data_IF_636627373886
#
_entry.id   IF_636627373886
#
_cell.length_a   1.000
_cell.length_b   1.000
_cell.length_c   1.000
_cell.angle_alpha   90.00
_cell.angle_beta   90.00
_cell.angle_gamma   90.00
#
_symmetry.space_group_name_H-M   'P 1'
#
loop_
_entity.id
_entity.type
_entity.pdbx_description
1 polymer ?
#
# COMPACT_ATOMS: atom_id res chain seq x y z
N UNK A 1 -37.70 -20.27 -60.04
CA UNK A 1 -36.68 -19.20 -59.59
C UNK A 1 -37.26 -18.24 -58.71
N UNK A 2 -36.82 -18.06 -57.30
CA UNK A 2 -37.39 -17.35 -56.57
C UNK A 2 -37.42 -17.63 -55.45
N UNK A 3 -36.47 -18.10 -54.18
CA UNK A 3 -36.00 -18.79 -53.54
C UNK A 3 -36.23 -17.44 -51.91
N UNK A 4 -37.36 -17.73 -51.10
CA UNK A 4 -37.36 -16.87 -50.03
C UNK A 4 -36.29 -16.82 -48.66
N UNK A 5 -35.94 -15.70 -48.69
CA UNK A 5 -35.19 -14.91 -47.94
C UNK A 5 -35.59 -15.04 -46.41
N UNK A 6 -35.50 -16.01 -45.39
CA UNK A 6 -36.56 -15.88 -44.21
C UNK A 6 -35.24 -14.83 -43.23
N UNK A 7 -36.10 -13.61 -42.61
CA UNK A 7 -35.39 -13.20 -41.52
C UNK A 7 -35.46 -13.84 -40.57
N UNK A 8 -33.91 -14.34 -39.64
CA UNK A 8 -34.08 -15.14 -39.03
C UNK A 8 -32.71 -14.59 -37.84
N UNK A 9 -33.35 -13.99 -36.48
CA UNK A 9 -32.00 -13.24 -35.62
C UNK A 9 -31.09 -14.61 -35.37
N UNK A 10 -30.20 -14.44 -35.14
CA UNK A 10 -29.16 -15.12 -34.21
C UNK A 10 -28.58 -13.96 -33.21
N UNK A 11 -27.44 -14.32 -31.60
CA UNK A 11 -27.36 -13.65 -30.80
C UNK A 11 -25.86 -13.12 -31.53
N UNK A 12 -25.88 -11.75 -31.50
CA UNK A 12 -24.18 -11.48 -31.61
C UNK A 12 -23.86 -11.60 -29.95
N UNK A 13 -23.35 -12.18 -29.65
CA UNK A 13 -22.30 -12.53 -28.74
C UNK A 13 -21.35 -12.04 -29.17
N UNK A 14 -20.73 -11.01 -28.87
CA UNK A 14 -19.00 -9.88 -29.62
C UNK A 14 -19.18 -9.88 -27.67
N UNK A 15 -18.14 -10.93 -27.28
CA UNK A 15 -17.51 -10.74 -26.34
C UNK A 15 -16.72 -9.31 -25.67
N UNK A 16 -17.82 -9.27 -24.60
CA UNK A 16 -17.26 -7.59 -23.65
C UNK A 16 -15.79 -8.49 -23.21
N UNK A 17 -15.05 -8.71 -23.67
CA UNK A 17 -13.70 -9.03 -22.99
C UNK A 17 -12.31 -8.37 -23.83
N UNK A 18 -12.34 -7.50 -23.98
CA UNK A 18 -11.45 -6.06 -24.68
C UNK A 18 -11.39 -4.73 -23.99
N UNK A 19 -12.30 -4.59 -22.54
CA UNK A 19 -12.44 -3.46 -21.92
C UNK A 19 -10.94 -3.72 -21.28
N UNK A 20 -9.02 -2.57 -21.31
CA UNK A 20 -8.47 -2.54 -20.52
C UNK A 20 -9.21 -2.50 -19.42
N UNK A 21 -8.66 -3.24 -18.15
CA UNK A 21 -8.54 -3.01 -16.90
C UNK A 21 -8.48 -1.44 -16.29
N UNK A 22 -9.88 -0.56 -15.66
CA UNK A 22 -9.42 0.69 -15.53
C UNK A 22 -7.68 1.21 -14.63
N UNK A 23 -7.31 2.12 -14.62
CA UNK A 23 -5.95 2.21 -13.95
C UNK A 23 -6.26 1.98 -12.61
N UNK A 24 -5.35 1.25 -11.82
CA UNK A 24 -5.56 1.38 -10.53
C UNK A 24 -5.59 2.59 -9.81
N UNK A 25 -6.56 2.92 -8.85
CA UNK A 25 -6.39 4.34 -8.51
C UNK A 25 -4.99 4.63 -7.42
N UNK A 26 -5.46 6.07 -7.66
CA UNK A 26 -4.28 6.71 -7.20
C UNK A 26 -3.79 5.93 -5.25
N UNK A 27 -2.32 6.02 -5.51
CA UNK A 27 -2.14 5.07 -3.53
C UNK A 27 -1.98 6.31 -3.24
N UNK A 28 -2.99 6.56 -1.78
CA UNK A 28 -2.95 7.18 -0.36
C UNK A 28 -2.30 6.50 0.95
N UNK A 29 -1.70 7.27 1.25
CA UNK A 29 -0.63 6.78 2.27
C UNK A 29 -1.46 6.96 3.74
N UNK A 30 -1.47 6.16 3.93
CA UNK A 30 -2.65 6.10 5.31
C UNK A 30 -1.77 5.37 6.68
N UNK A 31 -1.97 5.77 7.91
CA UNK A 31 -1.55 4.64 8.80
C UNK A 31 -1.47 3.60 8.65
N UNK A 32 -2.68 2.50 7.99
CA UNK A 32 -2.29 1.26 7.93
C UNK A 32 -1.41 0.75 6.54
N UNK A 33 -1.58 1.46 5.86
CA UNK A 33 -0.59 1.35 5.08
C UNK A 33 1.00 1.67 5.29
N UNK A 34 1.31 2.49 6.27
CA UNK A 34 2.46 2.25 6.88
C UNK A 34 3.13 1.67 7.80
N UNK A 35 1.41 0.50 8.33
CA UNK A 35 1.89 -0.66 9.05
C UNK A 35 1.78 -1.82 8.06
N UNK A 36 1.57 -1.80 6.94
CA UNK A 36 1.31 -2.81 6.45
C UNK A 36 2.70 -3.98 6.23
N UNK A 37 2.23 -5.04 6.25
CA UNK A 37 3.74 -5.74 5.98
C UNK A 37 4.25 -6.06 4.58
N UNK A 38 3.07 -5.99 3.48
CA UNK A 38 3.07 -5.73 2.46
C UNK A 38 3.86 -4.69 1.93
N UNK A 39 3.86 -3.33 2.32
CA UNK A 39 4.02 -2.04 1.70
C UNK A 39 5.62 -2.57 1.24
N UNK A 40 5.77 -1.64 -0.05
CA UNK A 40 6.92 -1.43 -0.63
C UNK A 40 8.14 -0.71 0.51
N UNK A 41 9.60 -0.75 0.47
CA UNK A 41 10.35 -0.09 1.21
C UNK A 41 10.56 1.39 0.35
N UNK A 42 10.29 1.46 -0.88
CA UNK A 42 9.94 2.92 -1.13
C UNK A 42 9.12 3.65 -0.54
N UNK A 43 7.85 3.52 -1.00
CA UNK A 43 6.86 3.80 -0.13
C UNK A 43 7.39 4.41 1.53
N UNK A 44 8.10 2.82 1.68
CA UNK A 44 8.48 3.47 3.75
C UNK A 44 9.56 4.65 3.42
N UNK A 45 10.00 4.71 2.65
CA UNK A 45 11.52 5.58 2.54
C UNK A 45 10.32 7.10 2.12
N UNK A 46 9.88 7.22 1.18
CA UNK A 46 8.62 8.02 0.57
C UNK A 46 7.90 8.88 2.51
N UNK A 47 7.40 8.16 2.92
CA UNK A 47 7.03 8.22 4.01
C UNK A 47 7.69 8.89 5.86
N UNK A 48 8.93 8.66 5.41
CA UNK A 48 9.62 8.60 6.53
C UNK A 48 10.44 10.60 5.81
N UNK A 49 10.43 10.36 4.53
CA UNK A 49 10.89 12.00 4.70
C UNK A 49 10.08 12.66 4.38
N UNK A 50 8.85 12.55 3.50
CA UNK A 50 7.97 13.71 3.22
C UNK A 50 6.82 13.46 4.12
N UNK A 51 6.45 12.47 5.10
CA UNK A 51 4.69 12.61 5.37
C UNK A 51 5.31 13.07 7.15
N UNK A 52 5.88 13.63 7.65
CA UNK A 52 5.88 13.53 9.27
C UNK A 52 5.18 13.30 10.01
N UNK A 53 3.75 13.11 9.83
CA UNK A 53 1.93 12.94 10.32
C UNK A 53 2.32 11.33 10.15
N UNK A 54 3.27 10.76 9.60
CA UNK A 54 2.39 9.80 9.12
C UNK A 54 3.87 8.57 9.48
N UNK A 55 4.93 9.02 9.92
CA UNK A 55 6.38 8.96 10.71
C UNK A 55 6.18 7.65 12.00
N UNK A 56 5.13 8.55 12.71
CA UNK A 56 5.04 7.66 14.05
C UNK A 56 4.74 6.25 13.88
N UNK A 57 3.96 5.99 12.27
CA UNK A 57 3.15 4.29 12.77
C UNK A 57 4.66 3.36 12.09
N UNK A 58 5.66 4.15 11.26
CA UNK A 58 6.72 2.94 10.63
C UNK A 58 7.48 2.26 11.61
N UNK A 59 7.58 1.93 12.92
CA UNK A 59 8.18 1.41 13.48
C UNK A 59 7.36 0.61 14.23
N UNK A 60 5.90 0.16 13.78
CA UNK A 60 4.87 -0.79 13.81
C UNK A 60 5.27 -1.82 12.41
N UNK A 61 5.65 -1.31 11.67
CA UNK A 61 5.95 -2.42 10.15
C UNK A 61 6.95 -2.93 10.35
N UNK A 62 6.78 -4.75 9.84
CA UNK A 62 7.99 -5.25 10.04
C UNK A 62 9.05 -5.71 8.54
N UNK A 63 8.33 -4.46 7.65
CA UNK A 63 9.63 -4.71 6.87
C UNK A 63 10.26 -3.07 7.05
N UNK A 64 10.18 -2.03 8.22
CA UNK A 64 10.99 -1.12 8.70
C UNK A 64 12.39 -1.90 8.93
N UNK A 65 13.46 -1.40 8.23
CA UNK A 65 14.87 -1.67 7.91
C UNK A 65 15.33 -0.85 9.83
N UNK A 66 16.26 -1.00 9.80
CA UNK A 66 17.32 -0.69 11.11
C UNK A 66 17.56 1.08 10.37
N UNK A 67 17.82 0.76 9.47
CA UNK A 67 18.62 2.18 8.95
C UNK A 67 17.08 3.33 8.44
N UNK A 68 16.09 2.82 7.83
CA UNK A 68 15.08 3.22 7.90
C UNK A 68 14.42 3.95 9.31
N UNK A 69 14.31 3.31 10.71
CA UNK A 69 13.93 3.34 11.58
C UNK A 69 14.89 4.37 12.27
N UNK A 70 16.26 4.46 12.47
CA UNK A 70 17.38 5.43 12.66
C UNK A 70 17.03 6.73 12.11
N UNK A 71 16.66 7.03 10.48
CA UNK A 71 16.57 7.79 10.12
C UNK A 71 14.81 8.37 10.01
N UNK A 72 14.49 7.91 10.85
CA UNK A 72 12.96 8.46 11.33
C UNK A 72 13.19 9.03 12.71
N UNK A 73 14.02 8.49 13.60
CA UNK A 73 14.59 8.92 15.06
C UNK A 73 14.88 10.04 14.68
N UNK A 74 16.09 10.29 13.70
CA UNK A 74 16.99 11.77 13.30
C UNK A 74 15.62 12.91 12.72
N UNK A 75 14.79 12.50 11.82
CA UNK A 75 14.00 13.34 11.67
C UNK A 75 13.02 13.93 12.15
N UNK A 76 12.68 12.96 12.99
CA UNK A 76 11.23 13.16 14.40
C UNK A 76 10.30 13.14 13.53
N UNK A 77 8.89 13.66 14.00
CA UNK A 77 7.45 14.08 13.81
C UNK A 77 7.27 14.13 14.86
N UNK A 78 5.35 14.38 14.83
CA UNK A 78 4.50 13.95 16.03
C UNK A 78 4.75 12.93 16.23
N UNK A 79 4.84 12.25 17.69
CA UNK A 79 4.86 10.53 18.47
C UNK A 79 6.06 9.92 18.08
N UNK A 80 6.82 10.13 17.25
CA UNK A 80 7.74 9.70 16.34
C UNK A 80 8.59 8.83 17.72
N UNK A 81 9.05 10.11 18.64
CA UNK A 81 9.61 9.35 19.83
C UNK A 81 9.09 8.49 20.90
N UNK A 82 8.01 8.31 20.89
CA UNK A 82 6.67 7.50 21.77
C UNK A 82 6.52 6.54 20.92
N UNK A 83 6.47 6.30 19.57
CA UNK A 83 6.10 4.74 18.65
C UNK A 83 7.37 3.67 18.84
N UNK A 84 8.58 4.89 18.63
CA UNK A 84 10.33 4.35 18.92
C UNK A 84 10.53 3.60 20.32
N UNK A 85 10.28 4.35 21.24
CA UNK A 85 10.01 3.92 22.79
C UNK A 85 9.07 2.49 22.95
N UNK A 86 8.10 2.80 22.48
CA UNK A 86 6.97 1.21 22.48
C UNK A 86 7.70 0.15 21.32
N UNK A 87 8.10 0.29 20.68
CA UNK A 87 9.03 -0.69 19.94
C UNK A 87 10.50 -1.32 20.72
N UNK A 88 11.03 -0.09 21.31
CA UNK A 88 12.46 -0.76 22.06
C UNK A 88 11.63 -1.73 23.31
N UNK A 89 10.90 -1.00 24.09
CA UNK A 89 10.33 -1.48 25.29
C UNK A 89 10.02 -3.07 24.97
N UNK A 90 9.46 -3.26 23.56
CA UNK A 90 8.73 -4.42 23.42
C UNK A 90 9.95 -5.27 22.94
N UNK A 91 10.96 -5.15 22.09
CA UNK A 91 12.22 -5.63 21.92
C UNK A 91 13.02 -6.21 23.29
N UNK A 92 12.58 -5.73 24.57
CA UNK A 92 13.20 -5.87 25.39
C UNK A 92 13.02 -6.51 26.39
N UNK A 93 11.30 -6.61 26.23
CA UNK A 93 10.23 -7.59 27.38
C UNK A 93 10.67 -8.75 26.24
N UNK A 94 10.83 -8.97 25.21
CA UNK A 94 11.16 -10.30 24.49
C UNK A 94 12.63 -11.02 24.76
N UNK A 95 13.33 -10.13 25.34
CA UNK A 95 15.05 -10.82 25.49
C UNK A 95 15.02 -12.00 26.39
N UNK A 96 15.37 -13.26 26.28
CA UNK A 96 15.22 -14.19 27.26
C UNK A 96 16.06 -13.89 28.80
#
# INVERSE_FOLDING_TARGET
MGRVEAGGSGPIHTRAEDAPDPPKPPLVLTPALACDPDTDQDILWHIAREVPELRRWLPANPRATPELLETVSQLGGPGVAHSLGLLLDYLDARQP
#
